data_IF_050585425166
#
_entry.id   IF_050585425166
#
_cell.length_a   1.000
_cell.length_b   1.000
_cell.length_c   1.000
_cell.angle_alpha   90.00
_cell.angle_beta   90.00
_cell.angle_gamma   90.00
#
_symmetry.space_group_name_H-M   'P 1'
#
loop_
_entity.id
_entity.type
_entity.pdbx_description
1 polymer ?
#
# COMPACT_ATOMS: atom_id res chain seq x y z
N UNK A 1 -15.58 -2.22 -19.64
CA UNK A 1 -15.82 -3.43 -20.32
C UNK A 1 -17.10 -4.22 -19.24
N UNK A 2 -16.55 -4.26 -18.00
CA UNK A 2 -17.59 -5.30 -17.30
C UNK A 2 -18.81 -4.81 -17.57
N UNK A 3 -19.67 -3.24 -17.16
CA UNK A 3 -21.27 -2.92 -17.18
C UNK A 3 -21.27 -2.96 -18.43
N UNK A 4 -20.99 -3.43 -19.77
CA UNK A 4 -21.28 -3.99 -20.88
C UNK A 4 -21.65 -5.34 -20.76
N UNK A 5 -21.60 -6.24 -20.39
CA UNK A 5 -21.18 -7.35 -19.70
C UNK A 5 -22.54 -7.97 -19.29
N UNK A 6 -22.99 -7.30 -18.04
CA UNK A 6 -24.66 -7.13 -17.03
C UNK A 6 -25.58 -6.63 -17.99
N UNK A 7 -25.46 -5.18 -19.16
CA UNK A 7 -26.97 -5.46 -19.40
C UNK A 7 -27.06 -6.36 -20.76
N UNK A 8 -26.29 -7.20 -21.19
CA UNK A 8 -26.45 -8.21 -22.04
C UNK A 8 -27.10 -9.40 -21.26
N UNK A 9 -27.18 -9.19 -20.49
CA UNK A 9 -28.17 -10.56 -19.61
C UNK A 9 -27.14 -11.83 -19.73
N UNK A 10 -26.19 -11.78 -19.78
CA UNK A 10 -24.76 -12.97 -19.78
C UNK A 10 -24.90 -13.13 -18.15
N UNK A 11 -24.69 -14.60 -18.24
CA UNK A 11 -24.70 -15.15 -16.68
C UNK A 11 -23.58 -14.57 -16.23
N UNK A 12 -23.86 -14.25 -14.55
CA UNK A 12 -23.17 -13.55 -13.79
C UNK A 12 -22.55 -15.00 -12.94
N UNK A 13 -21.00 -15.80 -12.80
CA UNK A 13 -20.75 -16.21 -12.09
C UNK A 13 -20.48 -15.31 -10.97
N UNK A 14 -21.23 -15.81 -9.77
CA UNK A 14 -21.25 -15.61 -8.60
C UNK A 14 -19.64 -16.38 -7.51
N UNK A 15 -18.84 -15.94 -7.70
CA UNK A 15 -17.74 -16.84 -6.54
C UNK A 15 -17.83 -16.58 -5.35
N UNK A 16 -18.39 -17.26 -4.64
CA UNK A 16 -18.22 -17.48 -3.14
C UNK A 16 -16.91 -16.87 -2.75
N UNK A 17 -17.10 -16.01 -1.83
CA UNK A 17 -16.16 -15.73 -0.86
C UNK A 17 -15.94 -16.06 0.30
N UNK A 18 -15.63 -16.57 1.58
CA UNK A 18 -15.79 -16.71 3.17
C UNK A 18 -16.39 -15.59 3.52
N UNK A 19 -16.87 -15.36 4.67
CA UNK A 19 -17.91 -14.32 4.85
C UNK A 19 -16.83 -13.17 5.38
N UNK A 20 -15.69 -13.95 6.34
CA UNK A 20 -14.16 -13.15 6.34
C UNK A 20 -12.93 -12.93 5.42
N UNK A 21 -12.60 -11.97 5.55
CA UNK A 21 -11.17 -12.01 4.42
C UNK A 21 -10.12 -13.06 4.84
N UNK A 22 -9.20 -13.45 4.34
CA UNK A 22 -8.13 -14.06 5.14
C UNK A 22 -7.20 -12.99 5.22
N UNK A 23 -6.21 -12.73 6.00
CA UNK A 23 -5.14 -11.89 6.67
C UNK A 23 -3.83 -12.51 5.71
N UNK A 24 -3.12 -11.18 5.15
CA UNK A 24 -1.84 -11.38 4.49
C UNK A 24 -0.91 -11.38 5.24
N UNK A 25 -1.30 -10.84 6.25
CA UNK A 25 -0.18 -11.00 7.87
C UNK A 25 -0.11 -12.47 8.14
N UNK A 26 0.92 -13.02 8.19
CA UNK A 26 1.08 -14.41 9.05
C UNK A 26 0.35 -15.68 8.29
N UNK A 27 -0.05 -15.48 7.69
CA UNK A 27 -0.57 -16.66 7.03
C UNK A 27 -0.01 -17.42 5.89
N UNK A 28 1.24 -18.94 6.15
CA UNK A 28 1.55 -19.46 5.35
C UNK A 28 0.65 -20.37 4.28
N UNK A 29 -0.52 -20.15 4.48
CA UNK A 29 -1.75 -21.24 3.54
C UNK A 29 -1.94 -20.20 2.73
N UNK A 30 -1.98 -19.15 2.60
CA UNK A 30 -2.59 -18.07 1.97
C UNK A 30 -2.05 -18.23 0.39
N UNK A 31 -1.00 -18.60 0.53
CA UNK A 31 0.04 -18.67 -1.16
C UNK A 31 -0.22 -19.54 -1.51
N UNK A 32 -0.35 -20.81 -0.70
CA UNK A 32 -0.70 -22.59 -1.41
C UNK A 32 -2.31 -22.64 -1.77
N UNK A 33 -3.16 -21.40 -1.16
CA UNK A 33 -4.80 -22.29 -0.93
C UNK A 33 -4.97 -20.96 -2.58
N UNK A 34 -3.96 -19.86 -2.57
CA UNK A 34 -4.54 -19.06 -3.62
C UNK A 34 -4.05 -19.33 -5.46
N UNK A 35 -2.52 -20.12 -5.32
CA UNK A 35 -1.73 -21.20 -6.37
C UNK A 35 -1.46 -22.04 -5.84
N UNK A 36 -2.75 -23.49 -5.99
CA UNK A 36 -2.68 -25.01 -5.69
C UNK A 36 -1.28 -25.37 -6.61
N UNK A 37 -1.63 -24.98 -7.87
CA UNK A 37 -0.91 -25.54 -9.37
C UNK A 37 0.90 -25.03 -9.16
N UNK A 38 0.97 -24.04 -8.27
CA UNK A 38 2.48 -23.29 -7.61
C UNK A 38 3.10 -24.20 -6.99
N UNK A 39 1.70 -24.52 -5.77
CA UNK A 39 2.00 -25.35 -4.53
C UNK A 39 1.12 -26.58 -4.21
N UNK A 40 1.73 -27.49 -5.09
CA UNK A 40 1.11 -28.77 -5.32
C UNK A 40 0.86 -29.67 -3.89
N UNK A 41 1.69 -29.03 -2.34
CA UNK A 41 1.82 -30.01 -1.85
C UNK A 41 0.86 -28.96 -0.62
N UNK A 42 0.29 -27.82 -0.57
CA UNK A 42 -0.49 -26.92 -0.27
C UNK A 42 0.81 -26.18 1.12
N UNK A 43 2.12 -26.33 0.49
CA UNK A 43 3.33 -25.85 1.51
C UNK A 43 4.01 -24.97 1.12
N UNK A 44 4.95 -24.84 1.64
CA UNK A 44 6.07 -23.59 0.97
C UNK A 44 5.31 -22.16 1.15
N UNK A 45 4.46 -21.63 1.53
CA UNK A 45 3.73 -20.04 0.95
C UNK A 45 4.86 -19.16 1.76
N UNK A 46 4.58 -18.17 1.06
CA UNK A 46 5.04 -17.06 1.80
C UNK A 46 5.17 -16.75 3.34
N UNK A 47 6.27 -16.42 4.43
CA UNK A 47 6.12 -17.20 5.72
C UNK A 47 6.04 -17.88 6.23
N UNK A 48 6.43 -18.93 5.76
CA UNK A 48 6.81 -20.56 5.99
C UNK A 48 8.36 -21.09 6.44
N UNK A 49 8.83 -19.95 6.09
CA UNK A 49 10.75 -19.97 6.51
C UNK A 49 11.32 -18.66 7.72
N UNK A 50 12.32 -19.29 7.92
CA UNK A 50 13.19 -17.77 8.84
C UNK A 50 13.49 -16.60 7.43
N UNK A 51 12.98 -16.28 6.26
CA UNK A 51 12.83 -15.58 5.45
C UNK A 51 12.33 -14.21 5.37
N UNK A 52 12.79 -13.24 5.33
CA UNK A 52 11.73 -12.38 5.01
C UNK A 52 10.84 -12.31 3.89
N UNK A 53 9.59 -11.56 4.14
CA UNK A 53 8.71 -12.38 2.93
C UNK A 53 9.09 -12.34 1.56
N UNK A 54 9.81 -10.33 1.33
CA UNK A 54 10.21 -10.24 0.28
C UNK A 54 11.40 -11.29 -0.43
N UNK A 55 12.45 -11.36 0.99
CA UNK A 55 13.44 -12.64 0.21
C UNK A 55 13.27 -14.10 -0.36
N UNK A 56 11.96 -14.39 0.31
CA UNK A 56 11.05 -15.50 0.19
C UNK A 56 10.33 -15.33 -1.42
N UNK A 57 9.66 -14.48 -1.68
CA UNK A 57 9.24 -14.17 -2.94
C UNK A 57 9.86 -13.93 -3.84
N UNK A 58 11.11 -13.59 -3.53
CA UNK A 58 12.47 -13.86 -4.45
C UNK A 58 13.14 -15.18 -4.61
N UNK A 59 13.31 -16.03 -3.82
CA UNK A 59 13.80 -16.89 -4.07
C UNK A 59 12.56 -18.03 -5.03
N UNK A 60 11.38 -17.49 -4.82
CA UNK A 60 9.56 -18.31 -4.73
C UNK A 60 10.19 -18.14 -7.02
N UNK A 61 10.47 -16.89 -6.95
CA UNK A 61 10.50 -16.50 -8.32
C UNK A 61 11.90 -16.89 -9.16
N UNK A 62 12.94 -16.84 -8.30
CA UNK A 62 14.31 -17.33 -8.77
C UNK A 62 14.08 -19.52 -9.05
N UNK A 63 13.33 -19.69 -8.50
CA UNK A 63 13.36 -21.34 -8.27
C UNK A 63 13.68 -21.36 -10.01
N UNK A 64 14.16 -22.84 -9.57
CA UNK A 64 14.50 -23.27 -11.13
C UNK A 64 13.28 -24.00 -11.66
N UNK A 65 12.69 -24.18 -11.33
CA UNK A 65 10.77 -23.87 -12.02
C UNK A 65 10.38 -22.92 -12.36
N UNK A 66 10.16 -22.81 -13.40
CA UNK A 66 9.86 -21.26 -13.91
C UNK A 66 8.32 -20.55 -13.74
N UNK A 67 7.40 -21.74 -13.62
CA UNK A 67 5.98 -21.67 -13.31
C UNK A 67 5.51 -20.27 -12.11
N UNK A 68 6.17 -20.21 -11.21
CA UNK A 68 6.28 -19.07 -10.72
C UNK A 68 6.71 -17.53 -11.13
N UNK A 69 7.16 -17.69 -12.06
CA UNK A 69 7.77 -16.61 -12.80
C UNK A 69 6.81 -16.33 -14.19
N UNK A 70 6.60 -17.41 -14.68
CA UNK A 70 5.25 -17.17 -15.53
C UNK A 70 3.81 -17.16 -15.72
N UNK A 71 3.70 -17.69 -14.56
CA UNK A 71 2.09 -17.68 -14.13
C UNK A 71 1.60 -15.69 -14.19
N UNK A 72 0.66 -15.84 -14.88
CA UNK A 72 0.50 -14.55 -14.88
C UNK A 72 -0.38 -13.88 -13.38
N UNK A 73 -0.83 -14.63 -12.93
CA UNK A 73 -1.27 -13.79 -11.43
C UNK A 73 -0.08 -13.80 -10.62
N UNK A 74 0.58 -14.71 -10.04
CA UNK A 74 1.19 -14.88 -9.18
C UNK A 74 2.56 -13.56 -8.44
N UNK A 75 3.03 -12.99 -10.28
CA UNK A 75 4.27 -11.83 -9.73
C UNK A 75 3.22 -10.45 -8.88
N UNK A 76 1.94 -10.08 -10.29
CA UNK A 76 1.21 -9.40 -9.42
C UNK A 76 0.42 -9.56 -8.28
N UNK A 77 0.24 -10.61 -7.70
CA UNK A 77 -0.13 -10.59 -6.33
C UNK A 77 1.05 -10.87 -5.37
N UNK A 78 2.09 -10.88 -5.28
CA UNK A 78 3.10 -11.51 -4.65
C UNK A 78 3.63 -9.80 -4.23
N UNK A 79 3.57 -9.19 -5.28
CA UNK A 79 3.99 -7.54 -5.48
C UNK A 79 2.98 -6.92 -4.78
N UNK A 80 1.71 -6.60 -5.04
CA UNK A 80 1.03 -5.89 -4.32
C UNK A 80 0.92 -6.46 -2.85
N UNK A 81 1.24 -7.81 -2.81
CA UNK A 81 0.85 -7.72 -1.17
C UNK A 81 2.16 -7.49 -0.45
N UNK A 82 3.49 -7.21 -1.52
CA UNK A 82 4.59 -6.65 -0.41
C UNK A 82 4.36 -5.29 -0.24
N UNK A 83 3.57 -4.42 -1.62
CA UNK A 83 3.67 -3.13 -1.59
C UNK A 83 2.64 -2.85 -0.03
N UNK A 84 1.71 -3.35 -0.08
CA UNK A 84 0.47 -3.09 0.95
C UNK A 84 1.10 -3.17 2.11
N UNK A 85 1.67 -4.30 2.36
CA UNK A 85 2.73 -4.50 3.56
C UNK A 85 3.87 -3.55 4.01
N UNK A 86 4.32 -2.93 2.76
CA UNK A 86 5.78 -2.19 2.88
C UNK A 86 4.59 -0.82 3.13
N UNK A 87 3.65 -0.57 2.51
CA UNK A 87 2.82 0.77 2.98
C UNK A 87 2.46 0.93 4.41
N UNK A 88 1.90 -0.20 4.67
CA UNK A 88 1.30 -0.43 6.31
C UNK A 88 2.62 -0.47 7.73
N UNK A 89 3.08 -0.94 7.22
CA UNK A 89 5.01 -1.15 8.07
C UNK A 89 5.95 0.60 7.90
N UNK A 90 5.90 0.93 6.59
CA UNK A 90 5.73 2.70 6.99
C UNK A 90 4.73 3.56 7.29
N UNK A 91 3.93 3.54 6.99
CA UNK A 91 2.57 4.07 8.20
C UNK A 91 2.62 3.81 9.09
N UNK A 92 2.76 2.47 9.99
CA UNK A 92 3.25 2.69 11.31
C UNK A 92 4.35 3.17 11.74
N UNK A 93 5.51 3.01 11.15
CA UNK A 93 6.96 3.17 11.64
C UNK A 93 6.93 5.00 11.67
N UNK A 94 6.06 5.88 11.04
CA UNK A 94 5.80 6.95 10.64
C UNK A 94 5.32 7.40 11.86
N UNK A 95 4.12 6.67 12.17
CA UNK A 95 3.35 7.01 13.33
C UNK A 95 3.53 6.43 14.57
N UNK A 96 4.87 6.45 14.63
CA UNK A 96 5.68 5.70 16.02
C UNK A 96 5.02 6.92 17.08
N UNK A 97 5.12 6.25 18.09
CA UNK A 97 3.85 6.87 19.28
C UNK A 97 4.59 8.56 19.51
N UNK A 98 5.75 8.52 19.60
CA UNK A 98 6.32 10.11 19.68
C UNK A 98 5.71 11.20 19.05
N UNK A 99 6.18 10.62 17.64
CA UNK A 99 5.70 11.42 16.48
C UNK A 99 4.16 12.02 15.63
N UNK A 100 3.13 10.53 16.19
CA UNK A 100 1.56 10.90 16.20
C UNK A 100 0.88 11.53 16.73
N UNK A 101 1.33 11.84 18.09
CA UNK A 101 0.60 13.03 19.06
C UNK A 101 0.60 13.95 18.63
N UNK A 102 2.10 14.21 17.97
CA UNK A 102 2.43 15.55 17.33
C UNK A 102 2.08 15.82 16.01
N UNK A 103 1.80 14.98 15.21
CA UNK A 103 1.02 15.66 14.14
C UNK A 103 -0.44 15.48 14.39
N UNK A 104 -1.40 14.93 15.40
CA UNK A 104 -2.43 14.76 15.10
C UNK A 104 -2.62 15.85 16.16
N UNK A 105 -2.25 16.66 17.06
CA UNK A 105 -2.24 17.86 17.84
C UNK A 105 -2.33 19.02 16.38
N UNK A 106 -1.21 18.68 15.22
CA UNK A 106 -1.02 19.88 14.45
C UNK A 106 -2.22 19.78 13.25
N UNK A 107 -2.63 19.09 12.82
CA UNK A 107 -3.84 18.74 12.42
C UNK A 107 -5.01 19.49 12.84
N UNK A 108 -5.28 18.86 14.45
CA UNK A 108 -6.08 19.78 14.73
C UNK A 108 -5.92 21.36 14.94
N UNK A 109 -5.09 21.36 15.16
CA UNK A 109 -4.99 23.08 15.20
C UNK A 109 -5.04 24.01 14.03
N UNK A 110 -4.37 23.43 12.76
CA UNK A 110 -4.72 23.85 11.51
C UNK A 110 -5.92 24.99 11.38
N UNK A 111 -5.40 26.07 11.12
CA UNK A 111 -6.82 27.03 10.35
C UNK A 111 -7.17 26.88 9.17
N UNK A 112 -8.05 26.02 8.82
CA UNK A 112 -8.69 25.45 6.83
C UNK A 112 -8.83 26.70 6.26
N UNK A 113 -8.73 27.22 6.98
CA UNK A 113 -8.91 28.88 5.75
C UNK A 113 -7.33 29.70 5.23
N UNK A 114 -6.31 28.91 6.20
CA UNK A 114 -5.29 28.99 5.80
C UNK A 114 -4.78 28.24 4.44
N UNK A 115 -4.87 26.83 4.72
CA UNK A 115 -4.97 25.82 4.67
C UNK A 115 -5.30 25.92 2.50
N UNK A 116 -6.73 26.20 2.51
CA UNK A 116 -7.06 26.72 1.43
C UNK A 116 -6.81 27.60 0.69
N UNK A 117 -6.19 28.94 1.31
CA UNK A 117 -5.84 29.84 0.61
C UNK A 117 -4.04 29.65 0.25
N UNK A 118 -3.87 28.69 0.72
CA UNK A 118 -2.57 28.01 -0.20
C UNK A 118 -2.44 26.88 -0.98
N UNK A 119 -3.22 26.14 -0.61
CA UNK A 119 -3.78 25.54 -1.75
C UNK A 119 -3.84 25.79 -3.10
N UNK A 120 -5.04 27.07 -2.65
CA UNK A 120 -5.39 27.79 -4.01
C UNK A 120 -4.36 28.40 -4.80
N UNK A 121 -3.02 29.03 -4.05
CA UNK A 121 -1.80 29.75 -4.43
C UNK A 121 -0.82 28.75 -5.59
N UNK A 122 -1.14 27.47 -4.07
CA UNK A 122 -0.02 26.33 -5.22
C UNK A 122 -0.76 25.83 -6.67
N UNK A 123 -2.30 25.75 -6.36
CA UNK A 123 -3.08 25.59 -7.80
C UNK A 123 -2.35 26.01 -9.63
N UNK A 124 -2.44 27.69 -8.64
CA UNK A 124 -2.11 28.48 -9.44
C UNK A 124 -0.19 29.00 -9.64
N UNK A 125 0.25 27.46 -9.55
CA UNK A 125 1.60 27.77 -9.70
C UNK A 125 2.35 28.89 -9.23
N UNK A 126 1.89 29.42 -7.98
CA UNK A 126 2.77 30.90 -7.03
C UNK A 126 3.41 30.00 -6.55
N UNK A 127 4.50 30.40 -5.94
CA UNK A 127 5.76 30.12 -4.89
C UNK A 127 5.25 30.65 -3.81
N UNK A 128 4.41 29.86 -2.78
CA UNK A 128 3.87 30.50 -1.32
C UNK A 128 5.05 30.83 -0.66
N UNK A 129 5.75 31.62 0.13
CA UNK A 129 6.97 31.98 1.15
C UNK A 129 6.18 31.49 2.32
N UNK A 130 5.98 30.65 2.98
CA UNK A 130 5.17 30.98 4.92
C UNK A 130 5.61 31.82 5.41
N UNK A 131 4.96 33.45 5.94
CA UNK A 131 5.60 34.74 6.36
C UNK A 131 4.50 34.41 7.73
N UNK A 132 3.64 34.07 8.07
CA UNK A 132 2.73 33.97 9.35
C UNK A 132 2.73 32.46 10.04
N UNK A 133 2.84 32.36 11.04
CA UNK A 133 2.91 31.36 12.21
C UNK A 133 2.08 30.39 11.58
N UNK A 134 0.72 30.45 11.52
CA UNK A 134 -0.26 29.32 10.22
C UNK A 134 -0.04 29.01 9.52
N UNK A 135 1.02 29.98 8.26
CA UNK A 135 1.11 29.23 7.24
C UNK A 135 2.38 28.39 7.71
N UNK A 136 2.94 28.93 8.38
CA UNK A 136 4.72 27.47 8.85
C UNK A 136 4.17 26.42 9.21
N UNK A 137 2.94 26.76 10.05
CA UNK A 137 2.39 25.17 10.88
C UNK A 137 1.92 24.55 9.52
N UNK A 138 1.16 24.68 8.11
CA UNK A 138 0.80 24.44 7.48
C UNK A 138 1.76 23.54 6.55
N UNK A 139 2.62 24.70 6.02
CA UNK A 139 3.91 23.92 5.85
C UNK A 139 4.73 22.83 6.40
N UNK A 140 4.77 23.45 7.83
CA UNK A 140 5.72 21.58 8.54
C UNK A 140 4.43 20.59 8.36
N UNK A 141 3.18 20.22 8.83
CA UNK A 141 2.42 19.07 8.36
C UNK A 141 2.65 18.59 6.66
N UNK A 142 3.06 20.07 5.53
CA UNK A 142 2.97 19.28 4.38
C UNK A 142 4.18 18.56 4.12
N UNK A 143 5.01 18.72 4.45
CA UNK A 143 6.57 18.54 4.97
C UNK A 143 6.39 16.95 5.93
N UNK A 144 5.89 17.05 6.78
CA UNK A 144 5.60 15.78 7.77
C UNK A 144 4.72 14.36 6.54
N UNK A 145 3.65 15.05 5.90
CA UNK A 145 3.17 14.34 5.19
C UNK A 145 4.08 13.62 3.92
N UNK A 146 4.80 14.66 3.95
CA UNK A 146 5.91 14.34 2.09
C UNK A 146 6.80 13.77 2.51
N UNK A 147 7.39 13.65 3.89
CA UNK A 147 8.27 12.81 4.42
C UNK A 147 7.63 11.30 4.89
N UNK A 148 6.46 11.51 5.24
CA UNK A 148 5.34 9.74 4.94
C UNK A 148 5.02 9.22 3.89
N UNK A 149 4.62 9.98 2.52
CA UNK A 149 5.24 9.82 1.61
C UNK A 149 6.20 9.17 0.25
N UNK A 150 7.28 9.73 1.44
CA UNK A 150 8.89 9.70 0.56
C UNK A 150 9.10 7.85 0.90
N UNK A 151 8.43 7.54 2.16
CA UNK A 151 9.45 6.74 2.89
C UNK A 151 8.82 5.12 2.26
N UNK A 152 7.39 5.31 1.33
CA UNK A 152 6.61 4.39 0.54
C UNK A 152 6.84 3.96 -0.48
N UNK A 153 7.70 3.09 -0.50
CA UNK A 153 8.61 2.37 -1.71
C UNK A 153 7.85 2.61 -2.81
N UNK A 154 7.49 3.16 -4.07
CA UNK A 154 7.20 3.12 -5.48
C UNK A 154 5.49 4.26 -5.34
N UNK A 155 5.60 5.20 -4.05
CA UNK A 155 4.82 6.12 -4.33
C UNK A 155 5.31 7.12 -5.02
N UNK A 156 4.58 8.39 -5.73
CA UNK A 156 5.21 9.61 -6.39
C UNK A 156 6.13 10.21 -6.06
N UNK A 157 6.34 10.20 -4.85
CA UNK A 157 7.50 10.88 -4.03
C UNK A 157 8.51 10.04 -4.04
N UNK A 158 8.50 8.62 -3.99
CA UNK A 158 9.45 7.86 -4.23
C UNK A 158 10.86 7.96 -5.04
N UNK A 159 10.61 8.85 -6.17
CA UNK A 159 11.86 8.69 -7.08
C UNK A 159 13.38 9.16 -6.92
#
# INVERSE_FOLDING_TARGET
MAARHFKANRGVLAVGHAAAPQSIYHNTSLYPSMFPWLFPYGKGGVGSSSLSDAAHKKWLLMYHDKHFQTDVGFPFVAFSHEQVKTSTTGGFLLADKDKFFEISERIHRIDNSVLESISDHMSKGQTVVPATDAEKDCFKLLNDLDHIAYNVRGSLMSK
#
